data_IF_130283587502
#
_entry.id   IF_130283587502
#
_cell.length_a   1.000
_cell.length_b   1.000
_cell.length_c   1.000
_cell.angle_alpha   90.00
_cell.angle_beta   90.00
_cell.angle_gamma   90.00
#
_symmetry.space_group_name_H-M   'P 1'
#
loop_
_entity.id
_entity.type
_entity.pdbx_description
1 polymer ?
#
# COMPACT_ATOMS: atom_id res chain seq x y z
N UNK A 1 -22.30 28.98 1.13
CA UNK A 1 -21.09 29.26 1.72
C UNK A 1 -20.34 27.73 1.98
N UNK A 2 -20.95 26.57 1.82
CA UNK A 2 -19.64 25.04 1.14
C UNK A 2 -19.13 25.27 -0.52
N UNK A 3 -19.55 25.88 -1.13
CA UNK A 3 -19.38 25.95 -2.67
C UNK A 3 -17.89 26.82 -2.64
N UNK A 4 -17.88 27.89 -1.82
CA UNK A 4 -16.91 29.09 -1.44
C UNK A 4 -16.36 28.10 -0.59
N UNK A 5 -15.70 27.45 0.24
CA UNK A 5 -15.19 26.53 1.21
C UNK A 5 -14.35 25.50 0.03
N UNK A 6 -14.95 24.99 -0.71
CA UNK A 6 -14.34 23.81 -1.49
C UNK A 6 -12.89 24.30 -2.91
N UNK A 7 -13.93 25.95 -2.78
CA UNK A 7 -12.99 26.40 -3.96
C UNK A 7 -11.82 27.31 -3.74
N UNK A 8 -11.85 27.67 -2.40
CA UNK A 8 -10.65 28.19 -1.81
C UNK A 8 -9.74 27.03 -1.26
N UNK A 9 -10.38 26.07 -1.12
CA UNK A 9 -9.13 24.89 -0.45
C UNK A 9 -8.87 24.75 -1.65
N UNK A 10 -9.07 24.27 -3.29
CA UNK A 10 -8.85 24.13 -4.39
C UNK A 10 -7.51 25.36 -4.44
N UNK A 11 -8.40 26.34 -4.91
CA UNK A 11 -7.24 27.32 -5.07
C UNK A 11 -5.66 27.22 -4.05
N UNK A 12 -6.15 27.15 -2.53
CA UNK A 12 -4.62 27.02 -1.76
C UNK A 12 -3.75 25.65 -2.32
N UNK A 13 -4.34 24.63 -2.76
CA UNK A 13 -3.59 23.54 -3.15
C UNK A 13 -2.75 23.91 -4.43
N UNK A 14 -3.26 24.27 -5.39
CA UNK A 14 -2.88 24.76 -6.57
C UNK A 14 -1.75 25.93 -6.49
N UNK A 15 -1.94 26.91 -5.63
CA UNK A 15 -0.76 28.07 -4.85
C UNK A 15 0.21 27.11 -4.27
N UNK A 16 0.16 26.47 -3.15
CA UNK A 16 1.21 25.61 -2.89
C UNK A 16 1.45 24.62 -3.78
N UNK A 17 1.14 23.92 -4.27
CA UNK A 17 1.65 23.52 -5.75
C UNK A 17 2.58 24.01 -6.93
N UNK A 18 1.91 25.49 -6.93
CA UNK A 18 3.24 26.38 -7.94
C UNK A 18 3.84 26.64 -7.07
N UNK A 19 4.13 27.04 -6.12
CA UNK A 19 5.51 27.17 -4.77
C UNK A 19 6.30 26.49 -4.87
N UNK A 20 6.26 24.95 -4.83
CA UNK A 20 6.95 23.99 -4.44
C UNK A 20 7.68 23.46 -5.84
N UNK A 21 6.58 23.77 -7.15
CA UNK A 21 7.59 23.68 -8.49
C UNK A 21 7.90 24.86 -8.70
N UNK A 22 7.78 26.01 -8.67
CA UNK A 22 8.65 27.17 -8.62
C UNK A 22 9.91 26.66 -7.25
N UNK A 23 9.68 26.65 -6.53
CA UNK A 23 11.27 26.46 -5.46
C UNK A 23 11.90 24.79 -6.43
N UNK A 24 11.38 23.73 -6.35
CA UNK A 24 12.15 23.11 -7.65
C UNK A 24 12.88 23.67 -8.64
N UNK A 25 11.89 24.80 -9.68
CA UNK A 25 12.85 25.67 -10.54
C UNK A 25 13.83 25.89 -10.53
N UNK A 26 13.68 26.61 -9.61
CA UNK A 26 14.79 27.85 -8.87
C UNK A 26 16.11 27.07 -8.18
N UNK A 27 15.42 25.77 -7.48
CA UNK A 27 16.89 24.94 -7.11
C UNK A 27 17.73 24.48 -7.83
N UNK A 28 17.26 24.13 -9.13
CA UNK A 28 17.75 23.10 -10.30
C UNK A 28 18.27 24.41 -10.85
N UNK A 29 18.10 25.59 -11.34
CA UNK A 29 18.74 26.45 -11.67
C UNK A 29 19.95 26.61 -11.24
N UNK A 30 19.84 26.79 -9.46
CA UNK A 30 21.19 27.48 -8.88
C UNK A 30 22.21 26.20 -8.93
N UNK A 31 21.62 24.69 -9.64
CA UNK A 31 22.93 23.76 -9.51
C UNK A 31 23.02 23.91 -10.68
N UNK A 32 22.28 24.18 -11.51
CA UNK A 32 23.22 24.53 -12.85
C UNK A 32 23.42 23.70 -13.70
N UNK A 33 22.99 22.32 -12.94
CA UNK A 33 23.52 20.68 -13.89
C UNK A 33 22.63 19.97 -13.68
N UNK A 34 21.53 19.54 -15.31
CA UNK A 34 20.52 18.95 -14.94
C UNK A 34 20.63 17.21 -15.00
N UNK A 35 21.90 16.86 -14.70
CA UNK A 35 22.36 15.61 -14.52
C UNK A 35 22.30 15.11 -12.85
N UNK A 36 22.84 16.20 -12.41
CA UNK A 36 22.27 16.51 -10.69
C UNK A 36 21.17 16.42 -10.66
N UNK A 37 20.40 17.86 -10.84
CA UNK A 37 18.81 17.93 -10.68
C UNK A 37 18.29 18.58 -12.02
N UNK A 38 17.02 17.60 -12.45
CA UNK A 38 16.51 17.94 -13.42
C UNK A 38 15.67 19.50 -13.50
N UNK A 39 14.90 20.08 -14.57
CA UNK A 39 14.17 20.94 -14.59
C UNK A 39 12.63 19.97 -14.25
N UNK A 40 11.27 21.02 -13.64
CA UNK A 40 10.70 20.23 -13.58
C UNK A 40 9.80 19.80 -15.14
N UNK A 41 10.54 20.51 -15.68
CA UNK A 41 10.07 20.75 -17.26
C UNK A 41 10.68 19.56 -17.90
N UNK A 42 12.13 18.88 -17.87
CA UNK A 42 12.67 18.04 -18.38
C UNK A 42 11.94 17.04 -17.51
N UNK A 43 11.51 16.92 -16.47
CA UNK A 43 11.24 15.71 -15.82
C UNK A 43 9.53 15.47 -16.53
N UNK A 44 9.00 16.38 -17.23
CA UNK A 44 7.55 15.99 -17.31
C UNK A 44 8.16 16.07 -18.81
N UNK A 45 9.09 16.36 -19.53
CA UNK A 45 9.05 15.99 -21.04
C UNK A 45 9.49 14.57 -21.11
N UNK A 46 10.57 13.91 -19.83
CA UNK A 46 10.46 12.33 -19.95
C UNK A 46 9.30 11.67 -19.51
N UNK A 47 8.60 12.20 -18.74
CA UNK A 47 7.17 11.76 -18.40
C UNK A 47 6.21 11.74 -19.35
N UNK A 48 5.99 12.46 -20.40
CA UNK A 48 5.05 12.42 -21.86
C UNK A 48 5.39 11.44 -22.16
N UNK A 49 6.97 11.45 -22.51
CA UNK A 49 8.02 10.60 -24.12
C UNK A 49 7.80 9.12 -23.20
N UNK A 50 7.69 8.47 -22.27
CA UNK A 50 7.37 7.38 -21.17
C UNK A 50 6.31 7.04 -21.69
N UNK A 51 5.04 7.85 -21.40
CA UNK A 51 3.46 7.52 -21.30
C UNK A 51 3.31 6.49 -22.62
N UNK A 52 3.41 6.98 -23.93
CA UNK A 52 2.92 5.89 -24.78
C UNK A 52 3.88 5.12 -25.47
N UNK A 53 4.78 4.42 -24.50
CA UNK A 53 6.01 3.01 -24.52
C UNK A 53 5.01 2.04 -24.14
N UNK A 54 4.80 1.15 -24.71
CA UNK A 54 4.39 -0.14 -24.46
C UNK A 54 4.92 -0.62 -23.12
N UNK A 55 5.87 -0.52 -23.38
CA UNK A 55 6.93 -0.69 -22.29
C UNK A 55 6.83 -0.12 -21.04
N UNK A 56 6.77 0.46 -20.96
CA UNK A 56 6.01 1.14 -19.73
C UNK A 56 4.75 0.43 -18.84
N UNK A 57 3.65 0.19 -19.91
CA UNK A 57 2.82 -0.37 -18.92
C UNK A 57 2.92 -1.93 -18.65
N UNK A 58 4.02 -2.48 -19.57
CA UNK A 58 4.01 -4.14 -19.36
C UNK A 58 5.37 -3.93 -18.11
N UNK A 59 5.95 -3.37 -17.56
CA UNK A 59 6.88 -3.07 -16.67
C UNK A 59 6.22 -2.64 -15.29
N UNK A 60 4.77 -1.57 -15.37
CA UNK A 60 3.73 -1.44 -14.58
C UNK A 60 3.02 -2.39 -14.01
N UNK A 61 2.56 -3.61 -15.34
CA UNK A 61 1.77 -4.44 -14.82
C UNK A 61 2.55 -5.78 -14.29
N UNK A 62 3.97 -5.95 -14.50
CA UNK A 62 4.87 -6.94 -14.05
C UNK A 62 4.76 -6.58 -12.54
N UNK A 63 5.50 -5.14 -12.12
CA UNK A 63 5.53 -5.14 -10.80
C UNK A 63 3.95 -5.20 -10.18
N UNK A 64 3.17 -4.29 -10.49
CA UNK A 64 1.78 -4.07 -9.96
C UNK A 64 1.43 -5.15 -9.69
N UNK A 65 1.43 -6.89 -10.46
CA UNK A 65 0.75 -8.23 -10.28
C UNK A 65 1.29 -8.48 -8.90
N UNK A 66 3.08 -8.10 -8.99
CA UNK A 66 4.22 -9.12 -8.03
C UNK A 66 3.24 -8.79 -6.78
N UNK A 67 3.57 -7.01 -6.49
CA UNK A 67 3.12 -6.25 -5.25
C UNK A 67 1.69 -6.23 -4.80
N UNK A 68 1.07 -6.84 -5.56
CA UNK A 68 -0.74 -6.89 -5.12
C UNK A 68 -0.57 -8.61 -4.81
N UNK A 69 0.05 -9.88 -5.17
CA UNK A 69 -0.07 -10.95 -5.08
C UNK A 69 0.60 -10.62 -3.54
N UNK A 70 1.73 -10.09 -3.10
CA UNK A 70 2.51 -10.59 -2.10
C UNK A 70 0.97 -9.31 -0.57
N UNK A 71 0.65 -8.48 -1.33
CA UNK A 71 -0.32 -8.25 -0.81
C UNK A 71 -1.65 -8.42 -0.56
N UNK A 72 -2.22 -9.34 -1.43
CA UNK A 72 -3.24 -10.31 -1.17
C UNK A 72 -2.67 -11.58 0.22
N UNK A 73 -1.78 -11.97 -0.32
CA UNK A 73 -1.13 -12.97 0.68
C UNK A 73 -1.22 -12.57 2.18
N UNK A 74 -0.63 -11.58 2.32
CA UNK A 74 -0.30 -10.75 3.47
C UNK A 74 -1.69 -10.51 3.38
N UNK A 75 -2.50 -10.10 3.72
CA UNK A 75 -4.55 -9.98 3.35
C UNK A 75 -4.91 -11.20 3.94
N UNK A 76 -4.68 -12.14 3.61
CA UNK A 76 -5.30 -13.01 3.57
C UNK A 76 -4.23 -13.92 4.99
N UNK A 77 -2.81 -14.17 5.28
CA UNK A 77 -2.32 -14.65 5.95
C UNK A 77 -2.53 -13.71 7.38
N UNK A 78 -2.69 -12.23 7.43
CA UNK A 78 -2.83 -11.40 8.21
C UNK A 78 -4.23 -11.79 9.25
N UNK A 79 -5.57 -12.10 8.20
CA UNK A 79 -6.71 -11.88 9.11
C UNK A 79 -6.59 -13.29 9.49
N UNK A 80 -6.66 -14.22 8.87
CA UNK A 80 -6.16 -15.99 9.83
C UNK A 80 -5.68 -16.01 10.92
N UNK A 81 -4.18 -15.12 10.75
CA UNK A 81 -3.47 -15.36 12.06
C UNK A 81 -4.29 -14.49 13.01
N UNK A 82 -4.74 -13.80 13.13
CA UNK A 82 -5.69 -12.18 14.06
C UNK A 82 -7.02 -12.87 14.52
N UNK A 83 -7.46 -13.80 13.39
CA UNK A 83 -8.23 -14.94 14.22
C UNK A 83 -8.08 -16.06 15.03
N UNK A 84 -7.08 -16.91 14.85
CA UNK A 84 -6.54 -17.72 15.66
C UNK A 84 -5.86 -17.10 16.43
N UNK A 85 -4.96 -16.03 16.33
CA UNK A 85 -4.50 -15.38 17.98
C UNK A 85 -5.94 -14.90 18.76
N UNK A 86 -7.03 -14.27 18.37
CA UNK A 86 -7.74 -14.45 18.94
C UNK A 86 -8.47 -15.24 19.65
N UNK A 87 -8.66 -16.68 18.94
CA UNK A 87 -9.38 -17.96 19.55
C UNK A 87 -8.28 -18.37 20.60
N UNK A 88 -6.92 -18.38 20.32
CA UNK A 88 -5.98 -18.86 21.24
C UNK A 88 -4.85 -18.03 21.47
N UNK A 89 -4.76 -17.78 23.08
CA UNK A 89 -3.97 -16.82 23.74
C UNK A 89 -2.59 -17.69 23.19
N UNK A 90 -1.86 -18.68 23.39
CA UNK A 90 -0.81 -18.92 23.17
C UNK A 90 -0.46 -18.92 21.78
N UNK A 91 -1.30 -18.86 20.94
CA UNK A 91 -1.01 -17.94 19.21
C UNK A 91 -0.66 -16.84 19.27
N UNK A 92 -1.48 -15.79 20.22
CA UNK A 92 -1.30 -14.63 20.19
C UNK A 92 0.37 -13.99 21.17
N UNK A 93 0.44 -15.16 21.93
CA UNK A 93 1.84 -14.71 22.80
C UNK A 93 3.29 -15.07 21.86
N UNK A 94 2.69 -16.42 21.07
CA UNK A 94 3.86 -16.80 19.75
C UNK A 94 4.49 -15.57 18.82
N UNK A 95 3.03 -14.99 18.41
CA UNK A 95 3.31 -13.90 17.22
C UNK A 95 3.48 -12.32 17.48
N UNK A 96 2.99 -12.28 18.85
CA UNK A 96 3.56 -10.96 18.84
C UNK A 96 5.16 -10.94 19.13
N UNK A 97 6.28 -10.99 19.31
CA UNK A 97 7.61 -10.99 19.18
C UNK A 97 7.76 -11.03 17.64
N UNK A 98 7.46 -11.59 16.65
CA UNK A 98 7.59 -12.00 15.17
C UNK A 98 7.00 -10.35 14.52
N UNK A 99 5.80 -10.39 14.87
CA UNK A 99 4.87 -9.11 14.25
C UNK A 99 6.12 -7.59 14.76
N UNK A 100 6.32 -7.67 16.22
CA UNK A 100 7.47 -6.95 16.47
C UNK A 100 8.86 -6.70 15.76
N UNK A 101 9.64 -7.88 15.37
CA UNK A 101 10.41 -8.16 14.63
C UNK A 101 10.30 -7.31 13.13
N UNK A 102 9.27 -8.09 13.02
CA UNK A 102 8.89 -7.39 11.43
C UNK A 102 8.81 -6.02 11.44
N UNK A 103 8.25 -5.30 12.20
CA UNK A 103 7.83 -3.88 12.13
C UNK A 103 8.91 -3.06 12.56
N UNK A 104 10.32 -3.44 13.26
CA UNK A 104 11.30 -2.84 14.18
C UNK A 104 12.89 -3.10 13.00
N UNK A 105 12.19 -4.08 12.01
CA UNK A 105 13.33 -4.16 11.08
C UNK A 105 13.63 -3.12 9.42
N UNK A 106 14.46 -2.49 9.36
CA UNK A 106 14.35 -1.77 8.03
C UNK A 106 14.21 -2.33 7.18
N UNK A 107 13.36 -2.25 6.15
CA UNK A 107 13.13 -3.07 5.34
C UNK A 107 14.06 -3.04 4.28
N UNK A 108 15.09 -2.67 4.38
CA UNK A 108 16.30 -2.87 3.24
C UNK A 108 17.24 -3.81 4.00
N UNK A 109 17.37 -4.12 5.26
CA UNK A 109 18.06 -5.00 5.75
C UNK A 109 17.49 -6.58 5.35
N UNK A 110 15.53 -6.55 5.56
CA UNK A 110 15.25 -7.40 4.99
C UNK A 110 15.26 -7.99 3.60
N UNK A 111 15.54 -6.99 2.52
CA UNK A 111 15.65 -6.71 1.26
C UNK A 111 16.56 -7.49 1.10
N UNK A 112 17.95 -7.48 1.65
CA UNK A 112 19.58 -8.26 1.26
C UNK A 112 19.54 -9.30 2.22
N UNK A 113 18.63 -9.25 3.09
CA UNK A 113 18.94 -10.92 3.55
C UNK A 113 17.76 -11.81 3.05
N UNK A 114 16.73 -12.04 2.57
CA UNK A 114 15.59 -12.59 1.68
C UNK A 114 16.57 -13.00 -0.03
N UNK A 115 17.56 -11.80 -0.35
CA UNK A 115 18.54 -11.90 -1.58
C UNK A 115 19.08 -13.19 -1.19
N UNK A 116 19.43 -13.76 -0.24
CA UNK A 116 19.95 -15.41 0.07
C UNK A 116 19.53 -16.08 -0.35
N UNK A 117 18.09 -16.30 -0.36
CA UNK A 117 17.29 -17.61 -0.32
C UNK A 117 16.16 -17.42 -1.61
N UNK A 118 15.88 -16.39 -1.92
CA UNK A 118 14.64 -15.70 -3.07
C UNK A 118 15.50 -15.32 -4.29
N UNK A 119 15.06 -15.46 -5.47
CA UNK A 119 15.28 -14.94 -6.40
C UNK A 119 14.82 -13.67 -6.71
N UNK A 120 15.62 -12.87 -7.07
CA UNK A 120 15.23 -11.19 -7.15
C UNK A 120 13.69 -10.77 -8.32
N UNK A 121 13.57 -11.84 -8.53
CA UNK A 121 11.69 -12.14 -9.33
C UNK A 121 10.79 -12.19 -7.84
N UNK A 122 11.19 -12.91 -7.40
CA UNK A 122 9.81 -13.76 -6.27
C UNK A 122 10.18 -12.68 -4.74
N UNK A 123 11.30 -11.43 -5.16
CA UNK A 123 11.51 -10.56 -3.66
C UNK A 123 10.40 -9.71 -3.36
N UNK A 124 10.03 -9.02 -4.09
CA UNK A 124 8.95 -8.07 -3.84
C UNK A 124 7.45 -8.72 -3.65
N UNK A 125 7.36 -9.80 -4.24
CA UNK A 125 6.17 -10.50 -3.54
C UNK A 125 6.41 -10.76 -1.73
N UNK A 126 8.05 -11.18 -1.81
CA UNK A 126 7.97 -11.57 -0.30
C UNK A 126 8.09 -10.42 0.69
N UNK A 127 8.60 -8.66 0.28
CA UNK A 127 8.93 -8.01 1.28
C UNK A 127 7.27 -7.50 1.38
N UNK A 128 6.84 -7.22 0.04
CA UNK A 128 4.98 -7.18 0.23
C UNK A 128 4.54 -7.76 0.80
N UNK A 129 4.14 -8.88 1.32
CA UNK A 129 4.04 -10.09 1.90
C UNK A 129 3.98 -9.30 3.54
N UNK A 130 5.65 -9.42 3.97
CA UNK A 130 6.33 -9.22 5.09
C UNK A 130 5.65 -7.78 5.49
N UNK A 131 6.20 -6.84 5.38
CA UNK A 131 5.68 -5.78 5.14
C UNK A 131 3.90 -5.32 6.10
N UNK A 132 2.68 -6.25 4.67
CA UNK A 132 1.05 -6.04 5.34
C UNK A 132 1.00 -6.53 6.40
N UNK A 133 1.87 -7.76 6.73
CA UNK A 133 1.49 -9.08 7.50
C UNK A 133 1.24 -8.10 9.12
N UNK A 134 2.48 -7.78 9.18
CA UNK A 134 2.19 -6.73 10.79
C UNK A 134 0.76 -5.83 10.75
N UNK A 135 0.79 -4.78 9.70
CA UNK A 135 -0.26 -3.92 10.23
C UNK A 135 -1.81 -4.66 9.99
N UNK A 136 -1.72 -5.55 8.89
CA UNK A 136 -3.40 -6.26 8.83
C UNK A 136 -3.91 -6.72 10.06
N UNK A 137 -2.61 -7.61 10.24
CA UNK A 137 -2.36 -8.17 11.57
C UNK A 137 -3.36 -7.33 12.84
N UNK A 138 -2.56 -6.45 13.15
CA UNK A 138 -2.91 -5.05 14.12
C UNK A 138 -4.51 -4.68 13.55
N UNK A 139 -4.79 -4.35 12.38
CA UNK A 139 -5.83 -3.83 12.25
C UNK A 139 -7.09 -4.35 12.72
N UNK A 140 -6.97 -5.88 12.11
CA UNK A 140 -7.56 -7.08 12.38
C UNK A 140 -7.88 -6.85 14.12
N UNK A 141 -7.05 -7.34 14.51
CA UNK A 141 -7.23 -7.69 16.06
C UNK A 141 -8.26 -6.87 16.75
N UNK A 142 -7.57 -4.92 16.70
CA UNK A 142 -8.24 -4.08 17.01
C UNK A 142 -9.66 -3.64 16.56
N UNK A 143 -10.17 -4.29 15.21
CA UNK A 143 -11.18 -4.34 14.72
C UNK A 143 -12.41 -5.60 15.74
N UNK A 144 -11.78 -6.80 15.95
CA UNK A 144 -11.77 -7.45 16.93
C UNK A 144 -12.04 -7.28 18.95
N UNK A 145 -11.21 -6.68 19.19
CA UNK A 145 -11.41 -5.97 20.36
C UNK A 145 -12.18 -4.90 20.56
N UNK A 146 -13.15 -4.41 19.24
CA UNK A 146 -13.95 -3.50 19.64
C UNK A 146 -15.33 -3.90 19.24
N UNK A 147 -15.22 -5.00 19.20
CA UNK A 147 -16.67 -5.54 19.46
C UNK A 147 -17.40 -5.10 21.23
N UNK A 148 -18.41 -5.06 20.76
CA UNK A 148 -19.32 -4.43 22.07
C UNK A 148 -19.81 -5.97 22.90
N UNK A 149 -19.18 -6.18 23.58
CA UNK A 149 -19.92 -7.44 24.58
C UNK A 149 -21.03 -7.64 24.60
N UNK A 150 -22.18 -6.50 24.91
CA UNK A 150 -23.24 -6.59 25.05
C UNK A 150 -24.33 -6.86 23.62
N UNK A 151 -23.55 -7.04 22.90
CA UNK A 151 -23.99 -7.47 21.15
C UNK A 151 -24.02 -8.81 21.39
N UNK A 152 -22.67 -9.23 21.92
CA UNK A 152 -22.33 -10.89 21.90
C UNK A 152 -23.13 -11.59 22.31
N UNK A 153 -23.77 -11.07 23.81
CA UNK A 153 -24.52 -11.81 24.96
C UNK A 153 -26.23 -11.95 24.26
N UNK A 154 -26.25 -10.54 23.59
CA UNK A 154 -28.04 -10.44 22.89
C UNK A 154 -27.76 -11.54 21.88
N UNK A 155 -26.74 -11.77 20.73
CA UNK A 155 -26.65 -12.54 20.17
C UNK A 155 -27.12 -14.04 20.82
N UNK A 156 -26.36 -14.58 21.87
CA UNK A 156 -26.48 -15.56 22.84
C UNK A 156 -27.67 -15.73 23.11
N UNK A 157 -28.53 -15.02 23.78
CA UNK A 157 -29.57 -14.52 24.36
C UNK A 157 -30.68 -15.32 23.06
N UNK A 158 -30.91 -14.54 22.39
CA UNK A 158 -31.42 -14.65 20.84
C UNK A 158 -31.07 -15.73 19.99
N UNK A 159 -30.14 -17.12 20.59
CA UNK A 159 -29.94 -18.48 19.83
C UNK A 159 -29.31 -18.18 18.56
N UNK A 160 -28.36 -17.22 18.16
CA UNK A 160 -28.06 -16.56 17.15
C UNK A 160 -26.98 -17.82 16.18
N UNK A 161 -27.46 -18.59 14.96
CA UNK A 161 -26.20 -19.79 14.99
C UNK A 161 -25.01 -18.76 14.52
N UNK A 162 -23.92 -19.46 14.98
CA UNK A 162 -22.51 -18.42 14.82
C UNK A 162 -22.36 -18.06 13.56
N UNK A 163 -22.43 -18.91 12.39
CA UNK A 163 -22.54 -18.02 10.99
C UNK A 163 -22.98 -16.48 11.18
N UNK A 164 -24.34 -16.51 11.38
CA UNK A 164 -25.52 -14.78 11.60
C UNK A 164 -24.57 -14.21 12.84
N UNK A 165 -24.06 -14.65 13.64
CA UNK A 165 -23.72 -13.64 14.68
C UNK A 165 -22.08 -13.09 13.91
N UNK A 166 -21.42 -13.89 13.37
CA UNK A 166 -20.19 -13.79 12.71
C UNK A 166 -20.47 -12.57 11.31
N UNK A 167 -21.49 -12.69 11.07
CA UNK A 167 -22.17 -11.88 9.63
C UNK A 167 -22.57 -10.28 10.37
N UNK A 168 -23.45 -10.66 11.40
CA UNK A 168 -23.98 -9.30 11.79
C UNK A 168 -22.91 -8.50 12.95
N UNK A 169 -22.51 -9.21 13.55
CA UNK A 169 -21.92 -8.59 14.93
C UNK A 169 -20.42 -8.05 14.44
N UNK A 170 -19.52 -9.61 14.45
CA UNK A 170 -18.25 -8.78 14.17
C UNK A 170 -17.75 -9.14 12.65
N UNK A 171 -18.17 -8.94 11.37
CA UNK A 171 -17.93 -8.55 10.71
C UNK A 171 -18.11 -7.10 10.19
N UNK A 172 -19.00 -6.53 10.59
CA UNK A 172 -19.70 -4.95 10.80
C UNK A 172 -18.62 -4.48 11.69
N UNK A 173 -18.30 -5.28 12.57
CA UNK A 173 -17.13 -4.25 13.58
C UNK A 173 -15.59 -4.35 12.95
N UNK A 174 -15.73 -5.50 12.43
CA UNK A 174 -14.09 -6.07 11.85
C UNK A 174 -13.70 -5.24 10.47
N UNK A 175 -14.17 -4.58 9.60
CA UNK A 175 -14.84 -4.25 8.10
C UNK A 175 -14.23 -2.37 8.58
N UNK A 176 -14.50 -1.97 9.20
CA UNK A 176 -13.84 -0.54 8.94
C UNK A 176 -12.34 -0.19 9.54
N UNK A 177 -12.01 -1.33 10.61
CA UNK A 177 -10.60 -1.47 10.96
C UNK A 177 -9.32 -1.49 10.13
N UNK A 178 -10.03 -2.77 9.33
CA UNK A 178 -9.51 -3.59 8.38
C UNK A 178 -9.26 -2.58 6.92
N UNK A 179 -10.20 -2.47 6.50
CA UNK A 179 -10.19 -0.99 5.46
C UNK A 179 -9.29 0.15 5.79
N UNK A 180 -8.98 0.65 6.97
CA UNK A 180 -8.39 1.24 7.27
C UNK A 180 -6.79 0.94 7.54
N UNK A 181 -6.33 -0.21 8.01
CA UNK A 181 -5.50 -1.13 7.50
C UNK A 181 -4.87 -1.56 6.13
N UNK A 182 -5.93 -1.37 5.68
CA UNK A 182 -5.71 -1.72 4.04
C UNK A 182 -5.08 -0.02 3.55
N UNK A 183 -5.57 0.55 3.76
CA UNK A 183 -4.70 1.96 2.99
C UNK A 183 -3.71 1.82 3.27
N UNK A 184 -3.38 2.21 4.79
CA UNK A 184 -2.20 2.09 5.28
C UNK A 184 -0.88 1.31 5.25
N UNK A 185 -1.40 -0.12 4.55
CA UNK A 185 -0.60 -1.60 4.41
C UNK A 185 -0.59 -1.29 2.75
N UNK A 186 -1.11 -0.75 2.14
CA UNK A 186 -1.34 -0.63 0.24
C UNK A 186 0.02 0.55 0.19
N UNK A 187 -0.01 1.56 1.44
CA UNK A 187 1.39 2.72 1.05
C UNK A 187 2.59 1.92 1.18
N UNK A 188 2.46 1.13 2.24
CA UNK A 188 4.21 0.81 2.90
C UNK A 188 4.11 -0.76 1.76
N UNK A 189 3.30 -1.27 1.63
CA UNK A 189 3.52 -2.65 0.51
C UNK A 189 4.22 -1.83 -1.20
N UNK A 190 3.86 -1.66 -1.45
CA UNK A 190 3.98 -0.15 -2.66
C UNK A 190 5.32 0.03 -2.42
N UNK A 191 5.99 1.10 -1.41
CA UNK A 191 7.36 1.53 -1.48
C UNK A 191 8.08 0.32 -1.07
N UNK A 192 7.43 -0.61 -0.86
CA UNK A 192 8.83 -1.51 -0.01
C UNK A 192 8.78 -2.63 -1.51
N UNK A 193 8.02 -2.93 -2.02
CA UNK A 193 7.69 -4.10 -3.02
C UNK A 193 8.61 -3.35 -4.28
N UNK A 194 8.52 -1.61 -4.42
CA UNK A 194 9.40 -0.67 -5.49
C UNK A 194 10.70 -1.21 -5.07
N UNK A 195 10.99 -0.63 -3.54
CA UNK A 195 12.69 -0.95 -2.92
C UNK A 195 13.39 -2.37 -3.60
N UNK A 196 12.26 -3.53 -3.13
CA UNK A 196 13.11 -5.07 -3.29
C UNK A 196 13.16 -5.17 -4.60
N UNK A 197 12.51 -4.72 -5.84
CA UNK A 197 12.86 -4.44 -7.34
C UNK A 197 14.41 -3.89 -7.43
N UNK A 198 14.39 -2.63 -6.96
CA UNK A 198 15.72 -1.52 -7.00
C UNK A 198 16.91 -2.63 -6.37
N UNK A 199 16.49 -3.18 -5.34
CA UNK A 199 17.72 -4.22 -4.93
C UNK A 199 18.09 -5.42 -6.10
N UNK A 200 16.95 -5.96 -5.71
CA UNK A 200 16.57 -7.68 -6.46
C UNK A 200 16.96 -7.46 -8.10
N UNK A 201 16.63 -5.99 -8.07
CA UNK A 201 17.24 -5.97 -9.77
C UNK A 201 16.47 -7.10 -11.17
N UNK A 202 15.25 -7.45 -10.79
CA UNK A 202 14.13 -8.30 -11.63
C UNK A 202 13.99 -7.46 -12.78
N UNK A 203 14.46 -8.03 -14.18
CA UNK A 203 14.21 -7.41 -15.55
C UNK A 203 12.71 -7.33 -15.84
N UNK A 204 12.39 -6.23 -16.17
CA UNK A 204 11.53 -5.72 -16.68
C UNK A 204 10.66 -5.43 -15.82
N UNK A 205 10.63 -4.89 -14.70
CA UNK A 205 10.67 -4.56 -13.32
C UNK A 205 10.18 -2.74 -13.49
N UNK A 206 9.67 -2.16 -12.74
CA UNK A 206 9.86 -0.79 -12.46
C UNK A 206 10.99 -0.43 -11.81
N UNK A 207 11.42 -1.54 -10.24
CA UNK A 207 12.66 -0.94 -10.15
C UNK A 207 13.68 -0.96 -10.94
N UNK A 208 13.88 -1.86 -11.50
CA UNK A 208 15.26 -2.02 -13.00
C UNK A 208 15.05 -1.14 -13.40
N UNK A 209 13.71 -0.46 -14.16
CA UNK A 209 13.84 0.91 -15.24
C UNK A 209 14.56 2.10 -14.34
N UNK A 210 13.85 2.07 -12.97
CA UNK A 210 14.72 3.26 -12.12
C UNK A 210 16.03 3.09 -11.91
N UNK A 211 16.50 1.98 -11.79
CA UNK A 211 18.50 1.46 -11.62
C UNK A 211 18.88 1.82 -12.98
N UNK A 212 18.44 1.68 -14.03
CA UNK A 212 18.85 1.74 -15.23
C UNK A 212 19.20 3.48 -15.39
N UNK A 213 18.12 3.76 -14.97
CA UNK A 213 18.09 5.33 -15.41
C UNK A 213 19.49 5.82 -14.24
N UNK A 214 19.52 5.63 -12.93
CA UNK A 214 20.45 5.77 -12.05
C UNK A 214 21.83 5.77 -12.67
N UNK A 215 22.33 4.39 -13.24
CA UNK A 215 23.67 3.88 -13.79
C UNK A 215 23.77 4.75 -14.70
N UNK A 216 23.03 5.02 -15.58
CA UNK A 216 22.90 6.10 -17.10
C UNK A 216 23.36 7.85 -16.88
N UNK A 217 22.80 7.81 -15.57
CA UNK A 217 22.92 9.39 -14.96
C UNK A 217 21.52 10.11 -15.94
N UNK A 218 20.56 9.28 -16.28
CA UNK A 218 19.66 9.80 -16.71
C UNK A 218 18.30 10.69 -15.54
N UNK A 219 19.23 11.49 -14.74
CA UNK A 219 18.22 12.06 -14.19
C UNK A 219 16.89 12.50 -14.35
N UNK A 220 16.74 13.06 -15.47
CA UNK A 220 15.30 13.53 -16.25
C UNK A 220 14.32 12.00 -16.19
N UNK A 221 14.71 11.22 -16.38
CA UNK A 221 14.57 9.87 -16.99
C UNK A 221 13.78 9.01 -15.32
N UNK A 222 15.10 9.32 -14.35
CA UNK A 222 14.76 8.79 -12.95
C UNK A 222 13.79 9.71 -12.35
N UNK A 223 13.13 10.80 -12.53
CA UNK A 223 11.98 11.60 -11.98
C UNK A 223 10.90 11.27 -12.75
N UNK A 224 10.91 11.13 -13.93
CA UNK A 224 9.80 10.15 -15.36
C UNK A 224 9.21 9.23 -13.92
N UNK A 225 10.38 7.81 -13.97
CA UNK A 225 10.03 6.52 -13.40
C UNK A 225 9.28 7.21 -11.98
N UNK A 226 9.99 7.78 -11.19
CA UNK A 226 9.29 8.04 -9.55
C UNK A 226 8.14 8.68 -9.61
N UNK A 227 7.89 9.95 -11.07
CA UNK A 227 6.62 10.08 -10.47
C UNK A 227 5.32 8.65 -10.97
N UNK A 228 5.72 8.08 -12.26
CA UNK A 228 4.99 7.01 -12.81
C UNK A 228 4.76 6.32 -11.33
N UNK A 229 5.49 5.72 -10.80
CA UNK A 229 5.42 4.92 -9.29
C UNK A 229 4.65 5.70 -8.85
N UNK A 230 4.83 6.82 -8.50
CA UNK A 230 3.79 7.53 -7.31
C UNK A 230 2.22 7.62 -7.86
N UNK A 231 2.14 7.89 -9.26
CA UNK A 231 0.73 7.62 -9.71
C UNK A 231 0.05 6.50 -9.86
N UNK A 232 0.78 5.54 -10.38
CA UNK A 232 0.58 4.07 -10.32
C UNK A 232 0.32 3.64 -8.74
N UNK A 233 1.15 3.70 -7.46
CA UNK A 233 0.67 3.75 -6.34
C UNK A 233 -0.95 3.97 -5.90
N UNK A 234 -1.02 5.46 -6.20
CA UNK A 234 -2.16 6.23 -5.74
C UNK A 234 -3.70 6.31 -6.41
N UNK A 235 -3.46 5.28 -7.85
CA UNK A 235 -4.25 4.31 -8.38
C UNK A 235 -4.68 3.86 -8.03
N UNK A 236 -3.71 2.20 -7.43
CA UNK A 236 -4.09 1.23 -6.87
C UNK A 236 -4.88 0.90 -5.78
N UNK A 237 -3.85 2.03 -5.15
CA UNK A 237 -4.87 2.54 -3.69
C UNK A 237 -6.39 2.97 -3.53
N UNK A 238 -6.51 3.96 -4.61
CA UNK A 238 -7.66 4.00 -4.81
C UNK A 238 -8.62 3.21 -5.35
N UNK A 239 -8.58 2.51 -6.16
CA UNK A 239 -8.76 1.04 -7.10
C UNK A 239 -9.55 0.17 -5.85
N UNK A 240 -8.10 -0.46 -5.52
CA UNK A 240 -8.36 -1.19 -4.15
C UNK A 240 -9.64 -0.86 -2.71
N UNK A 241 -9.12 0.88 -2.31
CA UNK A 241 -10.38 0.83 -1.62
C UNK A 241 -11.61 1.08 -1.89
N UNK A 242 -12.02 1.50 -3.22
CA UNK A 242 -13.56 1.88 -4.10
C UNK A 242 -13.82 0.48 -4.16
N UNK A 243 -13.09 -0.38 -4.46
CA UNK A 243 -13.95 -2.16 -4.38
C UNK A 243 -14.06 -2.67 -2.78
N UNK A 244 -12.96 -2.30 -1.93
CA UNK A 244 -13.09 -2.91 -0.65
C UNK A 244 -14.86 -2.28 0.10
N UNK A 245 -15.14 -0.42 -0.07
CA UNK A 245 -16.02 0.28 0.42
C UNK A 245 -17.69 -0.47 -0.43
N UNK A 246 -17.17 -0.45 -1.66
CA UNK A 246 -18.75 -1.30 -2.27
C UNK A 246 -18.76 -3.03 -2.00
N UNK A 247 -17.73 -3.61 -1.45
CA UNK A 247 -17.90 -5.65 -0.72
C UNK A 247 -18.63 -4.98 0.77
N UNK A 248 -17.87 -4.01 1.83
CA UNK A 248 -18.48 -3.52 2.72
C UNK A 248 -19.80 -3.06 2.40
N UNK A 249 -20.31 -1.89 1.74
CA UNK A 249 -21.64 -1.62 1.46
C UNK A 249 -22.90 -2.79 0.97
N UNK A 250 -22.00 -4.07 0.58
CA UNK A 250 -23.05 -5.34 -0.01
C UNK A 250 -23.36 -6.30 1.31
N UNK A 251 -21.90 -6.64 1.93
CA UNK A 251 -22.05 -7.07 3.46
C UNK A 251 -22.89 -6.49 4.22
N UNK A 252 -22.98 -5.09 4.56
CA UNK A 252 -23.62 -4.35 5.45
C UNK A 252 -25.29 -4.10 5.30
N UNK A 253 -25.43 -4.28 3.46
CA UNK A 253 -26.93 -4.21 3.15
C UNK A 253 -27.78 -5.54 3.65
N UNK A 254 -27.08 -6.62 3.18
CA UNK A 254 -27.67 -8.10 3.61
C UNK A 254 -27.86 -8.53 4.80
N UNK A 255 -26.91 -7.92 5.89
CA UNK A 255 -26.76 -7.60 7.13
C UNK A 255 -27.75 -6.93 8.14
N UNK A 256 -28.91 -6.26 7.00
CA UNK A 256 -29.62 -5.33 7.47
C UNK A 256 -30.85 -5.79 7.27
N UNK A 257 -31.33 -6.89 6.46
CA UNK A 257 -32.52 -7.88 6.20
C UNK A 257 -32.16 -9.09 6.06
N UNK A 258 -31.69 -9.31 7.42
CA UNK A 258 -31.84 -10.50 8.11
C UNK A 258 -31.92 -10.63 9.64
#
# INVERSE_FOLDING_TARGET
>A
MIKNAKQQRRLGLLAAAGFWLGVWQLTAMAVGQPVLLPTPGQALAELVRLLPAPELWQRAAFSAGRILLGFGLGAVCSTLLAAAAWRWTAVELLLAPVMQLVKATPVASFIILALVWVSGRSLSVLISFLMVLPVLYGAVRTGIDSVDGQLVEMGQVFRLCWWRRMRAIWLPAVLPAFRQGCSVALGICWKSGVAAEIIGLPDGSLGDALYRAKITLATGEMFAWTAIILLLSAGFEKLLLALLDRAVAAVVKEGAEV
#
